data_IF_342581408177
#
_entry.id   IF_342581408177
#
_cell.length_a   1.000
_cell.length_b   1.000
_cell.length_c   1.000
_cell.angle_alpha   90.00
_cell.angle_beta   90.00
_cell.angle_gamma   90.00
#
_symmetry.space_group_name_H-M   'P 1'
#
loop_
_entity.id
_entity.type
_entity.pdbx_description
1 polymer ?
#
# COMPACT_ATOMS: atom_id res chain seq x y z
N UNK A 1 -1.42 -3.11 7.63
CA UNK A 1 0.47 -3.59 7.56
C UNK A 1 0.81 -3.22 6.50
N UNK A 2 -0.19 -3.84 5.42
CA UNK A 2 0.38 -3.47 3.50
C UNK A 2 -0.34 -1.90 3.09
N UNK A 3 -1.08 -1.05 4.16
CA UNK A 3 -0.88 0.27 3.56
C UNK A 3 0.45 1.02 4.09
N UNK A 4 0.62 2.01 3.04
CA UNK A 4 2.17 2.62 3.34
C UNK A 4 1.73 3.31 4.86
N UNK A 5 0.71 4.09 4.89
CA UNK A 5 0.84 4.76 6.07
C UNK A 5 0.24 4.29 7.45
N UNK A 6 0.60 2.61 7.68
CA UNK A 6 -0.17 1.52 8.49
C UNK A 6 1.56 1.18 9.07
N UNK A 7 2.68 1.47 8.54
CA UNK A 7 3.42 0.44 8.75
C UNK A 7 4.89 1.81 8.67
N UNK A 8 5.46 1.61 9.55
CA UNK A 8 7.00 2.10 9.57
C UNK A 8 8.10 1.93 10.22
N UNK A 9 9.40 2.51 10.13
CA UNK A 9 9.90 2.28 10.94
C UNK A 9 9.88 3.17 12.31
N UNK A 10 10.78 2.54 13.35
CA UNK A 10 10.46 4.04 14.58
C UNK A 10 11.30 5.01 14.75
N UNK A 11 12.10 5.04 13.67
CA UNK A 11 12.93 6.49 13.22
C UNK A 11 12.36 6.75 12.33
N UNK A 12 11.65 6.92 11.45
CA UNK A 12 10.40 7.58 10.46
C UNK A 12 8.87 7.87 11.71
N UNK A 13 9.48 8.97 11.75
CA UNK A 13 8.44 9.77 12.93
C UNK A 13 7.40 10.41 12.42
N UNK A 14 7.24 10.53 11.17
CA UNK A 14 6.28 11.50 9.91
C UNK A 14 4.80 10.19 10.12
N UNK A 15 3.79 10.69 11.20
CA UNK A 15 2.61 9.92 11.56
C UNK A 15 1.94 10.86 10.09
N UNK A 16 1.08 10.28 9.20
CA UNK A 16 0.20 11.04 8.46
C UNK A 16 -1.38 11.57 8.38
N UNK A 17 -1.01 12.05 10.06
CA UNK A 17 -1.74 13.16 10.76
C UNK A 17 -2.12 14.30 10.26
N UNK A 18 -0.82 14.85 9.42
CA UNK A 18 -0.96 16.14 9.00
C UNK A 18 -1.53 16.30 7.43
N UNK A 19 -1.81 17.69 7.04
CA UNK A 19 -2.98 17.90 5.95
C UNK A 19 -1.70 18.30 4.81
N UNK A 20 -1.79 17.63 3.63
CA UNK A 20 -1.62 18.14 2.51
C UNK A 20 -2.41 18.44 1.28
N UNK A 21 -2.12 19.37 -0.16
CA UNK A 21 -3.16 20.03 -0.49
C UNK A 21 -3.34 18.69 -1.81
N UNK A 22 -4.63 18.61 -2.63
CA UNK A 22 -4.45 17.96 -3.08
C UNK A 22 -5.41 17.85 -4.09
N UNK A 23 -5.54 18.39 -5.51
CA UNK A 23 -6.61 18.85 -6.16
C UNK A 23 -7.21 20.26 -5.46
N UNK A 24 -6.06 21.20 -4.83
CA UNK A 24 -6.30 22.25 -4.38
C UNK A 24 -7.39 21.92 -3.24
N UNK A 25 -7.39 21.11 -2.61
CA UNK A 25 -8.35 20.92 -1.15
C UNK A 25 -6.89 20.54 -0.49
N UNK A 26 -7.30 20.88 1.15
CA UNK A 26 -6.76 20.33 2.36
C UNK A 26 -7.31 18.68 2.38
N UNK A 27 -6.42 17.86 2.18
CA UNK A 27 -6.77 16.37 3.15
C UNK A 27 -5.56 16.17 3.79
N UNK A 28 -6.46 15.36 4.58
CA UNK A 28 -5.56 14.45 5.44
C UNK A 28 -4.03 13.64 4.87
N UNK A 29 -3.02 13.35 4.87
CA UNK A 29 -2.18 12.43 3.99
C UNK A 29 -2.64 11.02 4.46
N UNK A 30 -3.06 10.67 5.60
CA UNK A 30 -3.01 9.26 5.59
C UNK A 30 -4.64 9.24 4.96
N UNK A 31 -5.74 10.14 5.14
CA UNK A 31 -6.82 9.56 4.46
C UNK A 31 -6.68 9.75 2.47
N UNK A 32 -5.10 10.39 1.86
CA UNK A 32 -5.13 10.13 0.57
C UNK A 32 -4.65 8.79 0.48
N UNK A 33 -4.16 8.12 0.85
CA UNK A 33 -2.95 6.82 1.10
C UNK A 33 -4.57 5.98 1.34
N UNK A 34 -5.06 6.02 2.18
CA UNK A 34 -6.44 5.08 2.17
C UNK A 34 -7.26 4.89 1.38
N UNK A 35 -7.64 6.25 0.43
CA UNK A 35 -9.35 6.02 -0.26
C UNK A 35 -8.70 6.87 -1.45
N UNK A 36 -7.78 7.27 -1.50
CA UNK A 36 -7.63 8.25 -2.86
C UNK A 36 -6.75 7.72 -3.97
N UNK A 37 -5.47 6.90 -3.55
CA UNK A 37 -4.59 7.00 -4.56
C UNK A 37 -4.94 5.05 -5.66
N UNK A 38 -5.46 4.54 -4.48
CA UNK A 38 -6.40 3.19 -5.66
C UNK A 38 -7.52 3.48 -6.23
N UNK A 39 -8.42 4.56 -5.76
CA UNK A 39 -9.80 4.79 -6.11
C UNK A 39 -9.63 5.50 -7.71
N UNK A 40 -8.95 6.49 -7.70
CA UNK A 40 -8.44 6.78 -9.33
C UNK A 40 -8.25 6.43 -10.23
N UNK A 41 -7.36 5.36 -9.65
CA UNK A 41 -7.27 4.52 -11.25
C UNK A 41 -8.42 3.12 -11.04
N UNK A 42 -8.82 2.47 -9.77
CA UNK A 42 -9.60 1.52 -10.00
C UNK A 42 -10.72 2.08 -9.32
N UNK A 43 -11.25 2.86 -10.24
CA UNK A 43 -12.89 3.43 -9.55
C UNK A 43 -13.95 2.22 -9.56
N UNK A 44 -13.15 0.71 -10.21
CA UNK A 44 -14.48 -0.67 -10.14
C UNK A 44 -14.66 -1.25 -9.29
N UNK A 45 -15.42 -2.31 -9.25
CA UNK A 45 -15.46 -2.98 -7.99
C UNK A 45 -14.32 -3.79 -7.30
N UNK A 46 -14.19 -4.63 -6.18
CA UNK A 46 -12.79 -5.53 -5.75
C UNK A 46 -13.07 -6.39 -6.26
N UNK A 47 -13.54 -7.02 -7.15
CA UNK A 47 -13.68 -8.31 -7.63
C UNK A 47 -12.96 -7.78 -8.88
N UNK A 48 -13.37 -6.45 -10.14
CA UNK A 48 -12.03 -6.11 -10.95
C UNK A 48 -11.04 -6.12 -10.37
N UNK A 49 -10.50 -5.09 -9.69
CA UNK A 49 -9.55 -5.12 -8.81
C UNK A 49 -8.64 -5.95 -8.52
N UNK A 50 -9.04 -7.31 -7.81
CA UNK A 50 -8.68 -8.30 -7.51
C UNK A 50 -8.03 -9.42 -8.64
N UNK A 51 -9.09 -9.28 -9.37
CA UNK A 51 -8.72 -10.01 -10.72
C UNK A 51 -7.45 -9.35 -11.75
N UNK A 52 -7.81 -7.82 -11.65
CA UNK A 52 -6.38 -7.44 -12.10
C UNK A 52 -4.83 -7.54 -11.64
N UNK A 53 -4.99 -7.37 -10.16
CA UNK A 53 -3.96 -8.22 -9.36
C UNK A 53 -3.38 -9.14 -8.93
N UNK A 54 -4.17 -10.49 -9.50
CA UNK A 54 -4.15 -11.92 -9.36
C UNK A 54 -3.47 -12.67 -10.95
N UNK A 55 -2.29 -11.77 -10.89
CA UNK A 55 -1.44 -12.37 -11.80
C UNK A 55 -0.17 -12.75 -11.88
N UNK A 56 0.27 -13.30 -10.51
CA UNK A 56 1.57 -13.62 -10.69
C UNK A 56 1.62 -15.12 -10.58
N UNK A 57 3.13 -15.39 -11.15
CA UNK A 57 3.39 -16.69 -11.21
C UNK A 57 3.58 -17.98 -10.05
N UNK A 58 3.65 -18.72 -10.25
CA UNK A 58 3.78 -19.87 -8.89
C UNK A 58 5.21 -19.16 -8.12
N UNK A 59 6.21 -19.10 -9.11
CA UNK A 59 7.42 -18.53 -8.23
C UNK A 59 7.37 -16.95 -7.53
N UNK A 60 6.72 -16.56 -8.65
CA UNK A 60 6.39 -14.94 -7.68
C UNK A 60 5.76 -14.90 -6.58
N UNK A 61 4.53 -15.78 -6.29
CA UNK A 61 4.22 -16.66 -5.33
C UNK A 61 4.41 -16.57 -4.19
N UNK A 62 5.24 -17.67 -4.51
CA UNK A 62 6.08 -18.04 -3.63
C UNK A 62 7.69 -17.35 -3.08
N UNK A 63 8.00 -16.27 -3.42
CA UNK A 63 8.66 -15.31 -3.71
C UNK A 63 7.89 -14.38 -2.25
N UNK A 64 6.83 -14.21 -2.80
CA UNK A 64 6.00 -12.63 -2.11
C UNK A 64 5.89 -13.31 -0.14
N UNK A 65 5.27 -15.34 -0.29
CA UNK A 65 4.77 -15.60 0.43
C UNK A 65 5.91 -15.86 1.35
N UNK A 66 7.25 -15.97 1.07
CA UNK A 66 8.25 -15.92 1.90
C UNK A 66 8.34 -15.55 3.25
N UNK A 67 8.95 -16.25 4.20
CA UNK A 67 8.83 -15.96 5.71
C UNK A 67 7.43 -15.97 6.56
N UNK A 68 7.75 -14.56 7.26
CA UNK A 68 6.28 -14.71 8.31
C UNK A 68 6.15 -13.21 8.24
N UNK A 69 4.97 -12.91 8.95
CA UNK A 69 4.05 -11.85 9.36
C UNK A 69 5.58 -10.66 9.79
N UNK A 70 6.32 -11.05 10.50
CA UNK A 70 6.90 -10.43 10.88
C UNK A 70 7.78 -9.45 9.85
N UNK A 71 8.88 -10.81 8.68
CA UNK A 71 9.53 -10.74 7.35
C UNK A 71 8.59 -9.69 6.52
N UNK A 72 7.67 -9.87 6.29
CA UNK A 72 6.32 -9.11 5.64
C UNK A 72 6.08 -7.47 6.35
N UNK A 73 6.12 -7.28 7.56
CA UNK A 73 5.67 -6.04 8.01
C UNK A 73 7.23 -5.65 7.74
N UNK A 74 8.54 -5.92 7.68
CA UNK A 74 9.43 -5.54 7.48
C UNK A 74 9.52 -4.77 6.41
N UNK A 75 9.31 -5.56 5.20
CA UNK A 75 9.04 -5.68 3.68
C UNK A 75 8.28 -4.38 3.20
N UNK A 76 6.88 -4.08 4.03
CA UNK A 76 6.23 -3.08 3.94
C UNK A 76 6.60 -2.40 4.46
N UNK A 77 7.17 -1.90 5.35
CA UNK A 77 8.02 -0.86 5.94
C UNK A 77 8.93 -0.03 5.32
N UNK A 78 9.96 -1.26 5.05
CA UNK A 78 11.12 -0.52 3.89
C UNK A 78 10.71 -0.11 2.17
N UNK A 79 9.61 -0.43 1.95
CA UNK A 79 8.86 -0.38 0.80
C UNK A 79 7.68 0.75 0.87
N UNK A 80 7.83 1.23 2.20
CA UNK A 80 6.69 2.64 2.61
C UNK A 80 7.61 3.44 3.16
N UNK A 81 8.66 3.51 2.82
CA UNK A 81 9.94 4.77 3.58
C UNK A 81 9.74 5.52 2.76
N UNK A 82 9.59 6.24 0.96
CA UNK A 82 9.78 7.03 0.33
C UNK A 82 8.32 8.02 0.42
N UNK A 83 7.19 7.21 0.85
CA UNK A 83 5.93 7.85 1.30
C UNK A 83 5.98 8.83 2.60
N UNK A 84 6.74 8.41 3.47
CA UNK A 84 7.14 9.10 4.81
C UNK A 84 8.04 10.36 4.54
N UNK A 85 8.17 10.50 3.29
CA UNK A 85 9.40 11.56 2.94
C UNK A 85 8.31 12.96 2.63
N UNK A 86 7.46 12.67 2.60
CA UNK A 86 6.18 13.76 2.04
C UNK A 86 5.64 14.37 3.49
N UNK A 87 6.04 15.98 3.27
CA UNK A 87 5.92 17.15 4.41
C UNK A 87 4.20 17.59 4.13
N UNK A 88 4.52 18.12 5.22
CA UNK A 88 2.88 18.81 5.87
C UNK A 88 3.12 19.72 4.98
N UNK A 89 1.42 19.79 4.42
CA UNK A 89 1.46 21.62 3.65
C UNK A 89 2.24 20.78 2.06
N UNK A 90 2.67 20.16 1.72
CA UNK A 90 2.81 19.53 0.79
C UNK A 90 1.67 19.95 -0.53
N UNK A 91 2.01 20.19 -1.54
CA UNK A 91 0.97 20.24 -2.81
C UNK A 91 1.43 19.14 -3.63
N UNK A 92 0.14 18.18 -3.87
CA UNK A 92 0.69 16.77 -4.14
C UNK A 92 -0.94 16.68 -5.52
N UNK A 93 -0.22 16.84 -6.70
CA UNK A 93 -1.00 16.02 -8.05
C UNK A 93 -1.23 15.21 -8.46
N UNK A 94 -2.02 14.80 -9.50
CA UNK A 94 -1.81 13.77 -9.95
C UNK A 94 -0.81 12.98 -10.40
N UNK A 95 0.63 13.20 -10.75
CA UNK A 95 1.63 12.84 -10.90
C UNK A 95 2.20 11.96 -9.67
N UNK A 96 1.90 12.70 -8.25
CA UNK A 96 2.04 11.99 -7.16
C UNK A 96 1.39 10.86 -7.10
N UNK A 97 -0.22 10.72 -7.60
CA UNK A 97 -0.86 9.41 -7.46
C UNK A 97 -0.02 8.55 -8.98
N UNK A 98 0.12 8.97 -9.84
CA UNK A 98 0.38 7.80 -10.77
C UNK A 98 2.15 7.23 -10.28
N UNK A 99 2.79 8.17 -10.04
CA UNK A 99 4.10 7.13 -9.17
C UNK A 99 4.01 6.41 -7.83
N UNK A 100 3.09 6.61 -7.20
CA UNK A 100 2.50 5.75 -6.16
C UNK A 100 1.95 4.74 -6.40
N UNK A 101 1.49 4.44 -7.69
CA UNK A 101 0.11 3.02 -7.82
C UNK A 101 0.75 2.36 -7.64
N UNK A 102 2.29 1.67 -8.47
CA UNK A 102 2.62 0.33 -8.74
C UNK A 102 3.45 -0.25 -7.58
N UNK A 103 3.50 0.95 -6.20
CA UNK A 103 3.09 0.42 -4.77
C UNK A 103 2.07 -0.15 -4.16
N UNK A 104 1.12 0.40 -4.56
CA UNK A 104 -0.05 0.52 -4.06
C UNK A 104 -0.60 -0.89 -4.21
N UNK A 105 -0.49 -1.17 -5.87
CA UNK A 105 -0.97 -2.23 -6.08
C UNK A 105 -0.27 -3.57 -5.48
N UNK A 106 0.85 -3.37 -5.64
CA UNK A 106 2.18 -4.32 -5.19
C UNK A 106 1.66 -4.69 -3.85
N UNK A 107 1.47 -3.53 -2.90
CA UNK A 107 1.07 -3.89 -1.64
C UNK A 107 -0.21 -4.36 -1.21
N UNK A 108 -1.21 -4.27 -1.82
CA UNK A 108 -2.79 -5.14 -1.87
C UNK A 108 -2.45 -6.28 -2.28
N UNK A 109 -1.98 -6.71 -3.69
CA UNK A 109 -1.43 -7.68 -3.91
C UNK A 109 -0.69 -8.90 -2.90
N UNK A 110 0.46 -8.70 -2.54
CA UNK A 110 0.85 -9.04 -1.37
C UNK A 110 0.66 -9.93 -0.28
N UNK A 111 -0.59 -8.45 -0.13
CA UNK A 111 -1.96 -8.45 1.48
C UNK A 111 -2.27 -9.81 1.03
N UNK A 112 -3.16 -9.94 -0.41
CA UNK A 112 -3.83 -11.02 -0.56
C UNK A 112 -3.17 -12.50 -0.51
N UNK A 113 -1.83 -12.81 -1.15
CA UNK A 113 -1.49 -13.70 -1.07
C UNK A 113 -0.92 -14.22 0.19
N UNK A 114 0.03 -13.43 0.46
CA UNK A 114 0.26 -13.61 1.92
C UNK A 114 -1.07 -13.72 3.40
N UNK A 115 -2.40 -13.30 3.00
CA UNK A 115 -3.48 -14.03 3.81
C UNK A 115 -3.83 -14.71 3.32
N UNK A 116 -4.00 -15.63 2.13
CA UNK A 116 -4.22 -16.73 1.52
C UNK A 116 -3.38 -17.86 2.37
N UNK A 117 -1.96 -17.65 2.00
CA UNK A 117 -1.24 -18.85 2.75
C UNK A 117 -1.57 -18.62 4.35
N UNK A 118 -2.00 -17.96 4.84
CA UNK A 118 -1.93 -17.80 6.61
C UNK A 118 -3.81 -18.43 6.62
N UNK A 119 -4.44 -18.57 5.85
CA UNK A 119 -5.84 -18.96 5.99
C UNK A 119 -5.86 -20.44 5.02
N UNK A 120 -4.32 -20.82 4.00
CA UNK A 120 -4.59 -22.06 4.09
C UNK A 120 -3.87 -22.87 5.15
N UNK A 121 -2.66 -22.00 6.02
CA UNK A 121 -2.17 -22.75 7.01
C UNK A 121 -3.16 -23.32 8.04
N UNK A 122 -4.11 -22.13 8.55
CA UNK A 122 -5.27 -22.49 9.49
C UNK A 122 -6.15 -23.88 9.27
N UNK A 123 -6.57 -23.48 8.19
CA UNK A 123 -7.70 -24.41 7.73
C UNK A 123 -7.84 -25.27 6.57
N UNK A 124 -6.51 -25.36 5.88
CA UNK A 124 -6.35 -26.24 4.71
C UNK A 124 -5.94 -27.28 5.30
#
# INVERSE_FOLDING_TARGET
MHCPEHIRYPEDQTIGYYNVTFRGKPIRFHTLWDAQVLSIKHPWGFSDTAYLLDCCSKSEIEAITAGGPYDWGTDSARASRPVHEVKEGAVLGMDYIIDNLALTESQIRNAGYRLAKLLNQIFG
#
